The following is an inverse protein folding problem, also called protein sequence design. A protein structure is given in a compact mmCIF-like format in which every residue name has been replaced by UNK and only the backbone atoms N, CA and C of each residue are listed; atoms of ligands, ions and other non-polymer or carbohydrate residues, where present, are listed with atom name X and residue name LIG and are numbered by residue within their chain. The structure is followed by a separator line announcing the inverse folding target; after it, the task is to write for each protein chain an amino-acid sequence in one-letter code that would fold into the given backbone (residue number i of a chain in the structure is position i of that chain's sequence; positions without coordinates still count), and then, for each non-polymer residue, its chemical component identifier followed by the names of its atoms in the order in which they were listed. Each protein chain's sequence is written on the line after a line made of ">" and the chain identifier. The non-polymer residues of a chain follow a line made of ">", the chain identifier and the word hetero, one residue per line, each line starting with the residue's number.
data_IF_917111329854
#
_entry.id   IF_917111329854
#
_cell.length_a   1.000
_cell.length_b   1.000
_cell.length_c   1.000
_cell.angle_alpha   90.00
_cell.angle_beta   90.00
_cell.angle_gamma   90.00
#
_symmetry.space_group_name_H-M   'P 1'
#
loop_
_entity.id
_entity.type
_entity.pdbx_description
1 polymer ?
#
# COMPACT_ATOMS: atom_id res chain seq x y z
N UNK A 1 10.07 -93.53 -18.11
CA UNK A 1 8.50 -93.55 -18.23
C UNK A 1 9.32 -91.81 -18.97
N UNK A 2 9.74 -91.38 -20.35
CA UNK A 2 8.79 -91.40 -21.54
C UNK A 2 7.97 -90.23 -20.85
N UNK A 3 7.88 -89.25 -21.55
CA UNK A 3 8.41 -88.61 -22.40
C UNK A 3 8.55 -87.06 -22.51
N UNK A 4 9.17 -86.56 -22.66
CA UNK A 4 9.14 -85.48 -24.16
C UNK A 4 7.99 -84.53 -24.51
N UNK A 5 8.48 -83.53 -24.87
CA UNK A 5 7.86 -82.59 -25.96
C UNK A 5 8.54 -81.21 -25.89
N UNK A 6 8.89 -81.12 -27.03
CA UNK A 6 9.94 -79.84 -27.83
C UNK A 6 9.84 -79.57 -28.92
N UNK A 7 9.91 -77.47 -29.23
CA UNK A 7 9.92 -77.63 -30.05
C UNK A 7 10.66 -76.13 -30.20
N UNK A 8 11.74 -76.01 -31.51
CA UNK A 8 12.60 -75.46 -31.80
C UNK A 8 11.44 -74.44 -33.13
N UNK A 9 11.59 -73.35 -33.43
CA UNK A 9 12.83 -72.46 -34.19
C UNK A 9 12.43 -70.98 -34.52
N UNK A 10 13.34 -69.70 -34.39
CA UNK A 10 13.70 -69.89 -35.58
C UNK A 10 15.09 -68.42 -35.20
N UNK A 11 16.38 -69.02 -36.53
CA UNK A 11 17.08 -68.24 -36.49
C UNK A 11 17.78 -66.69 -36.85
N UNK A 12 18.93 -66.20 -36.47
CA UNK A 12 19.40 -65.41 -37.44
C UNK A 12 20.22 -64.62 -36.92
N UNK A 13 22.18 -64.62 -36.91
CA UNK A 13 22.58 -63.46 -36.29
C UNK A 13 22.86 -62.83 -38.61
N UNK A 14 22.89 -61.04 -38.29
CA UNK A 14 24.26 -60.65 -38.97
C UNK A 14 24.50 -59.58 -37.94
N UNK A 15 25.49 -59.10 -38.15
CA UNK A 15 27.06 -59.73 -39.13
C UNK A 15 28.03 -58.34 -37.83
N UNK A 16 29.69 -58.79 -38.31
CA UNK A 16 30.75 -58.02 -37.89
C UNK A 16 30.32 -56.59 -38.57
N UNK A 17 30.40 -55.42 -38.02
CA UNK A 17 31.37 -54.46 -38.46
C UNK A 17 30.70 -52.69 -37.82
N UNK A 18 31.26 -52.84 -36.96
CA UNK A 18 31.40 -51.47 -36.20
C UNK A 18 32.59 -51.31 -35.35
N UNK A 19 33.64 -50.30 -35.57
CA UNK A 19 34.58 -49.86 -34.97
C UNK A 19 34.18 -48.85 -34.28
N UNK A 20 34.37 -49.02 -32.83
CA UNK A 20 33.94 -47.53 -32.07
C UNK A 20 34.89 -47.31 -31.43
N UNK A 21 36.12 -46.03 -31.61
CA UNK A 21 37.23 -45.63 -30.97
C UNK A 21 36.27 -44.80 -29.68
N UNK A 22 36.36 -45.18 -28.58
CA UNK A 22 35.78 -44.39 -27.71
C UNK A 22 37.28 -43.28 -26.54
N UNK A 23 37.32 -42.31 -27.84
CA UNK A 23 38.34 -41.51 -27.28
C UNK A 23 37.90 -41.14 -25.83
N UNK A 24 38.96 -40.68 -24.55
CA UNK A 24 38.71 -39.46 -23.75
C UNK A 24 37.81 -38.26 -23.83
N UNK A 25 37.86 -38.69 -22.81
CA UNK A 25 36.37 -37.59 -22.15
C UNK A 25 36.35 -37.32 -20.21
N UNK A 26 37.13 -37.88 -19.95
CA UNK A 26 36.99 -37.48 -18.32
C UNK A 26 36.58 -35.82 -17.69
N UNK A 27 35.44 -35.58 -17.34
CA UNK A 27 34.97 -34.16 -17.09
C UNK A 27 35.74 -34.08 -15.78
N UNK A 28 36.23 -33.18 -15.66
CA UNK A 28 36.94 -32.45 -14.79
C UNK A 28 35.47 -31.61 -14.12
N UNK A 29 34.42 -31.81 -13.75
CA UNK A 29 33.35 -31.24 -12.92
C UNK A 29 34.15 -30.27 -11.71
N UNK A 30 34.22 -29.35 -12.46
CA UNK A 30 34.85 -28.10 -10.91
C UNK A 30 33.37 -27.98 -10.23
N UNK A 31 33.58 -28.81 -9.09
CA UNK A 31 32.37 -28.45 -7.97
C UNK A 31 32.45 -27.09 -8.06
N UNK A 32 31.43 -26.26 -8.07
CA UNK A 32 31.01 -24.92 -7.77
C UNK A 32 30.57 -25.30 -6.33
N UNK A 33 30.95 -25.04 -5.38
CA UNK A 33 30.48 -25.32 -4.05
C UNK A 33 29.69 -24.18 -3.72
N UNK A 34 28.71 -24.39 -4.36
CA UNK A 34 27.31 -23.20 -3.67
C UNK A 34 27.60 -23.87 -2.62
N UNK A 35 27.49 -23.25 -1.56
CA UNK A 35 27.14 -22.95 -0.05
C UNK A 35 25.28 -22.70 0.02
N UNK A 36 25.11 -23.80 -0.01
CA UNK A 36 23.96 -23.66 0.50
C UNK A 36 23.39 -22.80 1.53
N UNK A 37 22.89 -21.66 1.11
CA UNK A 37 22.20 -20.98 2.55
C UNK A 37 21.40 -21.92 2.77
N UNK A 38 21.37 -21.97 4.41
CA UNK A 38 20.31 -23.08 5.19
C UNK A 38 19.28 -22.26 5.38
N UNK A 39 18.11 -21.85 4.76
CA UNK A 39 17.27 -21.04 5.16
C UNK A 39 16.65 -21.87 6.68
N UNK A 40 16.47 -20.76 7.69
CA UNK A 40 16.40 -21.78 8.84
C UNK A 40 14.47 -21.08 8.70
N UNK A 41 13.89 -21.88 10.11
CA UNK A 41 12.67 -22.14 9.70
C UNK A 41 11.86 -21.26 11.33
N UNK A 42 10.58 -20.63 11.43
CA UNK A 42 10.33 -20.47 12.52
C UNK A 42 8.53 -20.98 12.22
N UNK A 43 8.22 -21.82 13.14
CA UNK A 43 6.57 -22.02 12.62
C UNK A 43 5.67 -20.98 13.90
N UNK A 44 4.62 -20.53 13.02
CA UNK A 44 3.21 -19.46 13.50
C UNK A 44 2.70 -20.34 13.76
N UNK A 45 2.21 -20.88 14.99
CA UNK A 45 0.58 -21.07 15.02
C UNK A 45 -0.31 -20.68 15.53
N UNK A 46 -1.30 -20.01 14.13
CA UNK A 46 -2.69 -19.10 14.72
C UNK A 46 -4.24 -20.03 14.45
N UNK A 47 -4.78 -20.65 15.89
CA UNK A 47 -5.78 -21.07 15.84
C UNK A 47 -5.88 -22.30 15.74
N UNK A 48 -4.59 -22.85 15.64
CA UNK A 48 -4.44 -24.53 15.27
C UNK A 48 -4.19 -24.87 13.94
N UNK A 49 -3.60 -23.69 13.15
CA UNK A 49 -3.22 -24.12 12.13
C UNK A 49 -1.23 -23.27 12.04
N UNK A 50 -0.87 -24.39 11.59
CA UNK A 50 0.85 -24.31 11.77
C UNK A 50 1.18 -23.48 10.03
N UNK A 51 1.96 -22.54 10.72
CA UNK A 51 2.74 -21.75 9.11
C UNK A 51 4.51 -22.07 9.57
N UNK A 52 4.92 -22.53 8.55
CA UNK A 52 6.17 -22.20 8.40
C UNK A 52 6.73 -21.09 7.62
N UNK A 53 7.19 -20.04 8.56
CA UNK A 53 8.19 -18.64 7.53
C UNK A 53 9.94 -19.12 7.62
N UNK A 54 9.83 -19.05 6.65
CA UNK A 54 11.39 -19.13 6.29
C UNK A 54 12.35 -18.23 6.43
N UNK A 55 13.11 -18.13 6.38
CA UNK A 55 14.14 -17.03 7.11
C UNK A 55 15.95 -17.05 6.45
N UNK A 56 16.29 -15.85 6.06
CA UNK A 56 18.54 -16.09 6.40
C UNK A 56 18.42 -15.09 6.56
N UNK A 57 19.52 -14.84 7.17
CA UNK A 57 20.20 -13.49 7.40
C UNK A 57 21.57 -13.35 8.54
N UNK A 58 22.29 -12.02 8.53
CA UNK A 58 22.40 -12.17 9.60
C UNK A 58 22.21 -11.97 11.58
N UNK A 59 20.89 -11.72 11.56
CA UNK A 59 19.94 -11.69 12.33
C UNK A 59 19.34 -13.00 12.80
N UNK A 60 19.32 -13.27 14.12
CA UNK A 60 18.49 -14.22 15.17
C UNK A 60 17.23 -14.26 15.03
N UNK A 61 16.36 -15.03 14.58
CA UNK A 61 15.11 -14.65 15.60
C UNK A 61 14.78 -15.87 16.27
N UNK A 62 14.44 -14.91 17.28
CA UNK A 62 14.50 -15.83 18.30
C UNK A 62 12.67 -16.13 18.94
N UNK A 63 12.08 -15.83 18.25
CA UNK A 63 10.36 -16.16 18.82
C UNK A 63 9.65 -15.33 16.98
N UNK A 64 8.55 -15.63 17.38
CA UNK A 64 7.36 -15.12 16.93
C UNK A 64 5.82 -14.77 17.45
N UNK A 65 5.25 -13.90 17.78
CA UNK A 65 3.89 -13.91 18.37
C UNK A 65 2.94 -13.11 16.71
N UNK A 66 1.79 -13.26 17.19
CA UNK A 66 0.95 -12.54 16.10
C UNK A 66 -0.13 -12.08 16.62
N UNK A 67 -1.22 -10.92 16.24
CA UNK A 67 -2.18 -10.05 16.94
C UNK A 67 -3.45 -9.83 15.88
N UNK A 68 -4.52 -10.89 16.02
CA UNK A 68 -5.69 -10.88 15.53
C UNK A 68 -6.92 -9.60 15.62
N UNK A 69 -6.52 -8.81 16.16
CA UNK A 69 -7.61 -7.15 16.36
C UNK A 69 -6.38 -6.50 15.28
N UNK A 70 -5.32 -6.57 15.20
CA UNK A 70 -4.14 -5.66 14.59
C UNK A 70 -4.22 -6.39 13.01
N UNK A 71 -3.90 -7.45 12.75
CA UNK A 71 -3.27 -8.08 12.00
C UNK A 71 -2.14 -7.63 11.88
N UNK A 72 -1.16 -8.08 12.82
CA UNK A 72 -0.07 -7.81 12.78
C UNK A 72 0.78 -9.58 13.37
N UNK A 73 2.44 -9.63 12.71
CA UNK A 73 3.02 -10.79 12.82
C UNK A 73 4.56 -9.87 13.21
N UNK A 74 4.94 -10.34 14.48
CA UNK A 74 5.89 -9.59 15.34
C UNK A 74 7.04 -10.52 15.04
N UNK A 75 8.02 -10.63 15.13
CA UNK A 75 9.63 -11.12 15.34
C UNK A 75 10.29 -10.82 16.30
N UNK A 76 10.51 -11.57 17.58
CA UNK A 76 11.79 -10.96 18.19
C UNK A 76 13.24 -11.39 17.75
N UNK A 77 14.13 -10.28 18.20
CA UNK A 77 15.28 -10.84 17.73
C UNK A 77 16.80 -10.61 18.51
N UNK A 78 17.39 -11.32 17.88
CA UNK A 78 18.95 -10.98 18.91
C UNK A 78 19.74 -10.38 17.46
N UNK A 79 19.55 -9.30 17.59
CA UNK A 79 20.54 -8.40 16.57
C UNK A 79 21.89 -7.59 17.29
N UNK A 80 22.72 -8.05 17.71
CA UNK A 80 24.02 -7.96 18.16
C UNK A 80 25.01 -6.98 16.96
N UNK A 81 24.70 -6.90 15.93
CA UNK A 81 25.64 -6.25 15.11
C UNK A 81 24.62 -5.82 14.12
N UNK A 82 23.30 -5.84 14.08
CA UNK A 82 22.62 -5.61 12.79
C UNK A 82 22.71 -6.59 11.80
N UNK A 83 22.27 -5.98 10.41
CA UNK A 83 22.61 -6.67 9.35
C UNK A 83 20.86 -7.22 8.64
N UNK A 84 21.15 -7.61 7.55
CA UNK A 84 19.88 -8.11 6.69
C UNK A 84 19.13 -9.72 7.14
N UNK A 85 17.75 -9.67 7.58
CA UNK A 85 16.71 -10.30 7.63
C UNK A 85 16.35 -10.73 6.38
N UNK A 86 16.34 -11.50 5.89
CA UNK A 86 15.40 -12.07 4.72
C UNK A 86 14.29 -12.90 4.69
N UNK A 87 13.18 -13.02 4.72
CA UNK A 87 12.26 -13.22 5.49
C UNK A 87 11.28 -13.96 4.04
N UNK A 88 10.54 -15.46 4.02
CA UNK A 88 9.83 -15.58 2.74
C UNK A 88 8.42 -16.08 3.83
N UNK A 89 7.37 -14.89 3.44
CA UNK A 89 5.87 -15.09 4.25
C UNK A 89 5.20 -16.06 3.69
N UNK A 90 4.61 -17.12 4.06
CA UNK A 90 3.22 -17.60 3.40
C UNK A 90 2.10 -16.17 3.14
N UNK A 91 1.64 -16.32 2.20
CA UNK A 91 0.35 -15.32 1.63
C UNK A 91 -0.97 -15.94 2.62
N UNK A 92 -1.30 -17.40 2.95
CA UNK A 92 -1.79 -17.91 3.92
C UNK A 92 -1.61 -17.50 5.02
N UNK A 93 -0.47 -17.21 5.77
CA UNK A 93 -0.16 -17.04 6.98
C UNK A 93 -0.43 -15.06 6.91
N UNK A 94 -0.10 -14.57 6.46
CA UNK A 94 -0.13 -13.28 6.64
C UNK A 94 0.02 -12.02 5.09
N UNK A 95 -0.81 -11.53 4.28
CA UNK A 95 -0.89 -10.68 3.20
C UNK A 95 -1.23 -9.41 3.49
N UNK A 96 -0.70 -8.25 2.83
CA UNK A 96 -1.40 -7.22 2.24
C UNK A 96 -2.00 -7.41 1.29
N UNK A 97 -3.24 -7.72 1.13
CA UNK A 97 -4.30 -7.84 -0.24
C UNK A 97 -5.51 -7.65 0.19
N UNK A 98 -6.21 -6.82 -0.48
CA UNK A 98 -7.68 -6.28 -0.45
C UNK A 98 -8.38 -6.10 -2.16
N UNK A 99 -9.38 -7.30 -2.07
CA UNK A 99 -10.04 -7.54 -3.21
C UNK A 99 -9.48 -8.29 -4.11
N UNK A 100 -8.37 -8.74 -3.92
CA UNK A 100 -7.14 -9.50 -5.16
C UNK A 100 -6.39 -8.32 -5.66
N UNK A 101 -5.94 -7.08 -5.11
CA UNK A 101 -4.86 -6.56 -5.50
C UNK A 101 -3.83 -6.50 -4.22
N UNK A 102 -2.52 -6.47 -4.54
CA UNK A 102 -1.54 -6.26 -3.37
C UNK A 102 -1.17 -5.30 -3.21
N UNK A 103 -1.52 -4.74 -1.96
CA UNK A 103 -0.45 -3.67 -1.34
C UNK A 103 0.99 -3.69 -0.45
N UNK A 104 1.46 -2.58 -0.22
CA UNK A 104 2.81 -2.67 0.51
C UNK A 104 2.19 -2.39 2.12
N UNK A 105 3.03 -3.99 2.52
CA UNK A 105 3.26 -4.23 4.10
C UNK A 105 3.47 -2.98 4.97
N UNK A 106 3.00 -2.50 5.61
CA UNK A 106 3.49 -1.90 6.92
C UNK A 106 4.56 -2.67 8.08
N UNK A 107 6.20 -2.13 8.14
CA UNK A 107 6.81 -2.65 8.56
C UNK A 107 7.45 -2.02 9.71
N UNK A 108 7.11 -2.36 11.00
CA UNK A 108 8.15 -1.70 11.88
C UNK A 108 9.29 -2.22 12.39
N UNK A 109 10.64 -1.73 12.65
CA UNK A 109 11.71 -2.10 13.26
C UNK A 109 12.02 -1.02 14.71
N UNK A 110 11.92 -1.70 15.40
CA UNK A 110 11.57 -1.82 17.43
C UNK A 110 10.55 -0.38 17.34
N UNK A 111 9.42 -0.27 16.51
CA UNK A 111 8.42 0.56 16.73
C UNK A 111 8.02 1.43 16.02
N UNK A 112 9.69 1.63 14.92
CA UNK A 112 9.93 2.67 13.82
C UNK A 112 9.55 2.52 12.49
N UNK A 113 8.99 3.20 11.95
CA UNK A 113 8.54 2.77 10.48
C UNK A 113 9.68 3.71 9.17
N UNK A 114 10.54 2.68 8.94
CA UNK A 114 11.35 2.89 8.07
C UNK A 114 11.31 2.13 6.91
N UNK A 115 10.53 2.55 5.86
CA UNK A 115 10.06 2.22 4.58
C UNK A 115 12.06 2.23 3.86
N UNK A 116 12.67 2.65 3.97
CA UNK A 116 13.83 2.75 2.80
C UNK A 116 14.33 1.24 3.32
N UNK A 117 14.62 0.62 4.93
CA UNK A 117 15.22 -0.61 5.33
C UNK A 117 14.43 -1.89 5.12
N UNK A 118 13.45 -1.44 3.98
CA UNK A 118 12.67 -2.35 3.30
C UNK A 118 12.61 -2.66 1.53
N UNK A 119 13.33 -3.94 1.55
CA UNK A 119 12.65 -4.34 0.07
C UNK A 119 11.94 -5.38 -0.04
N UNK A 120 10.44 -5.43 -0.72
CA UNK A 120 9.97 -6.34 -1.46
C UNK A 120 10.55 -6.83 -2.59
N UNK A 121 10.99 -8.47 -2.45
CA UNK A 121 11.53 -8.87 -3.19
C UNK A 121 10.31 -9.85 -4.50
N UNK A 122 10.25 -11.02 -4.36
CA UNK A 122 9.44 -11.64 -5.06
C UNK A 122 8.46 -11.84 -5.11
N UNK A 123 7.36 -12.02 -5.54
CA UNK A 123 5.49 -11.91 -5.17
C UNK A 123 5.15 -13.40 -6.13
N UNK A 124 4.88 -14.24 -5.30
CA UNK A 124 3.94 -15.35 -5.54
C UNK A 124 3.01 -15.25 -5.43
N UNK A 125 1.88 -16.10 -5.68
CA UNK A 125 0.49 -16.57 -4.99
C UNK A 125 0.70 -17.62 -3.70
N UNK A 126 1.94 -18.02 -3.54
CA UNK A 126 2.30 -18.66 -2.24
C UNK A 126 3.21 -17.60 -0.77
N UNK A 127 3.94 -16.85 -1.44
CA UNK A 127 4.23 -16.15 -0.63
C UNK A 127 5.35 -14.69 -1.13
N UNK A 128 5.24 -13.80 -0.17
CA UNK A 128 6.02 -12.71 -0.04
C UNK A 128 7.14 -12.71 0.34
N UNK A 129 8.65 -12.55 -0.42
CA UNK A 129 9.91 -12.08 -0.11
C UNK A 129 9.95 -10.76 0.31
N UNK A 130 10.55 -10.72 1.82
CA UNK A 130 11.18 -9.13 2.27
C UNK A 130 12.34 -9.76 2.83
N UNK A 131 13.39 -8.42 2.52
CA UNK A 131 14.91 -8.25 2.80
C UNK A 131 14.77 -6.82 3.73
N UNK A 132 14.99 -7.32 4.93
CA UNK A 132 14.67 -6.01 6.08
C UNK A 132 16.07 -5.53 6.56
N UNK A 133 16.87 -4.44 6.08
CA UNK A 133 17.97 -4.07 6.99
C UNK A 133 17.62 -3.39 8.85
N UNK A 134 18.06 -4.39 9.51
CA UNK A 134 18.03 -4.46 11.23
C UNK A 134 19.33 -3.61 11.17
N UNK A 135 18.76 -2.81 12.37
CA UNK A 135 19.95 -1.84 13.42
C UNK A 135 20.49 -2.56 14.29
N UNK A 136 21.51 -2.52 14.55
CA UNK A 136 22.88 -2.79 15.54
C UNK A 136 21.86 -2.42 17.25
N UNK A 137 21.09 -4.30 17.82
CA UNK A 137 20.49 -3.67 19.02
C UNK A 137 19.02 -3.91 18.66
N UNK A 138 18.68 -3.75 17.32
CA UNK A 138 17.27 -4.06 17.76
C UNK A 138 16.86 -5.44 18.10
N UNK A 139 15.48 -5.44 18.78
CA UNK A 139 14.77 -6.17 19.10
C UNK A 139 13.55 -6.85 18.56
N UNK A 140 12.90 -6.18 17.49
CA UNK A 140 11.77 -6.72 17.26
C UNK A 140 11.33 -6.14 15.49
N UNK A 141 10.36 -6.97 15.25
CA UNK A 141 10.32 -6.23 13.70
C UNK A 141 8.42 -6.56 13.64
N UNK A 142 7.75 -5.67 13.63
CA UNK A 142 6.70 -6.04 13.26
C UNK A 142 5.44 -5.76 11.97
N UNK A 143 5.21 -6.44 11.42
CA UNK A 143 5.02 -6.72 9.83
C UNK A 143 3.02 -6.92 9.87
N UNK A 144 2.86 -5.63 9.64
CA UNK A 144 0.75 -5.00 9.54
C UNK A 144 0.66 -5.64 7.94
N UNK A 145 -0.67 -6.46 7.85
CA UNK A 145 -0.94 -6.85 6.75
C UNK A 145 -2.55 -6.58 6.82
N UNK A 146 -3.28 -6.79 5.92
CA UNK A 146 -4.71 -6.53 5.75
C UNK A 146 -5.84 -8.03 6.02
N UNK A 147 -4.69 -9.54 5.92
CA UNK A 147 -5.19 -10.47 6.01
C UNK A 147 -4.08 -10.86 6.94
N UNK A 148 -4.40 -12.19 8.30
CA UNK A 148 -3.57 -12.87 8.62
C UNK A 148 -4.61 -14.26 9.39
N UNK A 149 -4.19 -15.21 9.00
CA UNK A 149 -4.18 -16.61 8.98
C UNK A 149 -5.69 -16.60 8.01
N UNK A 150 -6.37 -16.17 7.35
CA UNK A 150 -7.76 -16.19 6.69
C UNK A 150 -9.25 -15.63 7.50
N UNK A 151 -8.24 -14.32 8.78
CA UNK A 151 -8.84 -13.35 8.92
C UNK A 151 -8.79 -11.86 8.56
N UNK A 152 -9.65 -11.68 7.91
CA UNK A 152 -9.51 -10.05 6.52
C UNK A 152 -10.16 -8.95 7.41
N UNK A 153 -9.59 -7.83 7.11
CA UNK A 153 -9.94 -6.27 7.83
C UNK A 153 -10.28 -5.67 6.47
N UNK A 154 -10.14 -6.43 5.38
CA UNK A 154 -10.71 -5.74 4.25
C UNK A 154 -11.99 -5.15 4.38
N UNK A 155 -12.78 -4.25 3.88
CA UNK A 155 -14.10 -3.87 3.90
C UNK A 155 -14.45 -5.01 2.79
N UNK A 156 -15.79 -5.69 2.98
CA UNK A 156 -16.10 -6.84 2.20
C UNK A 156 -16.75 -6.14 0.99
N UNK A 157 -16.28 -6.30 0.16
CA UNK A 157 -16.74 -5.55 -1.43
C UNK A 157 -18.25 -5.85 -1.09
N UNK A 158 -18.58 -4.12 -1.28
CA UNK A 158 -20.25 -4.13 -0.91
C UNK A 158 -20.56 -4.62 -2.41
N UNK A 159 -21.89 -5.81 -2.64
CA UNK A 159 -21.98 -6.32 -4.02
C UNK A 159 -22.20 -5.54 -4.78
N UNK A 160 -21.03 -5.72 -5.82
CA UNK A 160 -21.58 -4.99 -7.13
C UNK A 160 -23.02 -4.31 -7.15
N UNK A 161 -23.77 -3.55 -7.19
CA UNK A 161 -25.52 -3.22 -7.96
C UNK A 161 -25.77 -4.17 -9.24
N UNK A 162 -26.59 -5.09 -8.91
CA UNK A 162 -26.98 -6.12 -10.04
C UNK A 162 -27.35 -4.53 -11.44
N UNK A 163 -26.58 -5.19 -12.23
CA UNK A 163 -26.78 -4.27 -13.88
C UNK A 163 -27.96 -4.05 -13.72
N UNK A 164 -28.29 -2.79 -13.90
CA UNK A 164 -30.13 -1.78 -14.71
C UNK A 164 -30.43 -2.71 -15.39
N UNK A 165 -31.79 -3.00 -15.69
CA UNK A 165 -31.98 -3.93 -16.89
C UNK A 165 -31.97 -2.48 -17.69
N UNK A 166 -31.26 -3.48 -18.91
CA UNK A 166 -30.86 -2.77 -20.45
C UNK A 166 -32.24 -2.15 -20.70
N UNK A 167 -32.47 -0.48 -21.16
CA UNK A 167 -33.53 -0.52 -21.46
C UNK A 167 -33.63 -0.97 -22.97
N UNK A 168 -35.21 -1.42 -22.90
CA UNK A 168 -35.67 -2.34 -24.20
C UNK A 168 -35.38 -1.22 -24.97
N UNK A 169 -34.82 -1.72 -26.56
CA UNK A 169 -34.73 -0.66 -28.01
C UNK A 169 -36.07 -0.16 -28.52
N UNK A 170 -36.06 0.71 -28.15
CA UNK A 170 -37.44 2.02 -29.17
C UNK A 170 -37.44 1.70 -29.98
N UNK A 171 -39.03 1.77 -30.57
CA UNK A 171 -39.31 0.80 -32.21
C UNK A 171 -38.38 1.82 -33.42
N UNK A 172 -38.29 1.10 -34.26
CA UNK A 172 -37.71 2.28 -35.27
C UNK A 172 -38.71 2.79 -36.02
N UNK A 173 -38.71 4.23 -35.90
CA UNK A 173 -39.23 5.71 -36.62
C UNK A 173 -39.37 4.99 -37.48
N UNK A 174 -41.12 5.19 -37.93
CA UNK A 174 -41.78 4.71 -39.34
C UNK A 174 -41.22 6.12 -40.52
N UNK A 175 -41.11 5.56 -41.62
CA UNK A 175 -40.78 6.31 -42.51
C UNK A 175 -41.69 7.34 -42.96
N UNK A 176 -40.55 8.75 -43.12
CA UNK A 176 -41.71 9.94 -42.85
C UNK A 176 -41.88 10.07 -44.62
N UNK A 177 -42.99 10.76 -45.33
CA UNK A 177 -43.38 10.68 -46.70
C UNK A 177 -42.67 11.74 -47.30
N UNK A 178 -41.93 11.51 -48.56
CA UNK A 178 -41.51 12.48 -49.11
C UNK A 178 -42.08 14.14 -49.38
N UNK A 179 -41.56 15.18 -49.20
CA UNK A 179 -42.33 16.31 -49.19
C UNK A 179 -42.55 16.55 -50.33
N UNK A 180 -43.46 17.47 -50.79
CA UNK A 180 -44.62 17.53 -51.96
C UNK A 180 -43.06 18.92 -52.51
N UNK A 181 -43.30 18.78 -54.27
CA UNK A 181 -42.17 19.97 -54.88
C UNK A 181 -42.76 20.91 -54.49
N UNK A 182 -42.15 22.60 -53.79
CA UNK A 182 -42.50 23.34 -53.55
C UNK A 182 -42.69 24.25 -54.53
N UNK A 183 -43.72 25.16 -54.31
CA UNK A 183 -44.10 26.03 -55.57
C UNK A 183 -42.99 27.10 -55.84
N UNK A 184 -42.76 27.52 -57.10
CA UNK A 184 -41.98 28.84 -57.63
C UNK A 184 -42.35 30.04 -57.21
N UNK A 185 -41.05 30.84 -56.74
CA UNK A 185 -40.96 31.98 -55.74
C UNK A 185 -41.88 33.18 -56.47
N UNK A 186 -42.48 33.80 -56.22
CA UNK A 186 -43.39 35.32 -56.57
C UNK A 186 -41.97 36.25 -56.74
N UNK A 187 -42.39 37.37 -57.70
CA UNK A 187 -41.39 38.29 -57.63
C UNK A 187 -41.65 39.23 -56.53
N UNK A 188 -39.67 39.29 -56.39
CA UNK A 188 -39.96 40.51 -55.38
C UNK A 188 -40.18 41.80 -55.13
N UNK A 189 -41.05 42.79 -54.16
CA UNK A 189 -40.38 44.05 -54.31
C UNK A 189 -39.65 44.70 -54.52
N UNK A 190 -39.59 45.76 -55.11
CA UNK A 190 -38.12 46.86 -54.62
C UNK A 190 -37.82 47.77 -53.27
N UNK A 191 -36.62 47.56 -52.83
CA UNK A 191 -36.21 48.40 -51.21
C UNK A 191 -36.58 49.39 -51.16
N UNK A 192 -37.66 49.80 -50.28
CA UNK A 192 -38.02 51.07 -49.43
C UNK A 192 -36.76 52.31 -49.08
N UNK A 193 -36.61 52.83 -48.70
CA UNK A 193 -34.88 53.68 -47.98
C UNK A 193 -35.26 53.77 -46.79
N UNK A 194 -34.01 53.67 -46.75
CA UNK A 194 -32.96 53.36 -45.39
C UNK A 194 -33.93 54.59 -44.44
N UNK A 195 -34.22 54.76 -42.96
CA UNK A 195 -34.10 55.87 -42.21
C UNK A 195 -32.71 56.24 -41.60
N UNK A 196 -32.09 57.50 -41.50
CA UNK A 196 -31.20 57.46 -40.84
C UNK A 196 -30.57 57.40 -39.58
N UNK A 197 -29.55 57.07 -39.14
CA UNK A 197 -29.20 56.95 -37.74
C UNK A 197 -29.32 57.57 -36.26
N UNK A 198 -29.96 57.01 -35.61
CA UNK A 198 -30.29 57.60 -34.17
C UNK A 198 -28.70 58.25 -33.38
N UNK A 199 -28.70 59.11 -32.75
CA UNK A 199 -27.32 59.58 -32.07
C UNK A 199 -27.26 58.43 -30.22
N UNK A 200 -25.72 59.03 -30.65
CA UNK A 200 -25.47 57.43 -29.38
C UNK A 200 -25.42 58.25 -27.78
N UNK A 201 -25.93 56.99 -26.99
CA UNK A 201 -25.48 57.03 -25.70
C UNK A 201 -24.88 57.69 -25.08
N UNK A 202 -24.47 58.58 -24.00
CA UNK A 202 -23.33 58.98 -22.92
C UNK A 202 -22.51 58.19 -22.31
N UNK A 203 -21.63 57.97 -22.17
CA UNK A 203 -20.83 57.24 -21.65
C UNK A 203 -21.04 57.00 -20.39
N UNK A 204 -20.86 55.53 -19.10
CA UNK A 204 -21.46 55.12 -18.28
C UNK A 204 -20.43 55.51 -16.97
N UNK A 205 -20.03 56.14 -15.94
CA UNK A 205 -19.04 56.52 -15.17
C UNK A 205 -18.69 55.09 -14.84
N UNK A 206 -16.99 54.96 -14.63
CA UNK A 206 -16.20 53.95 -14.69
C UNK A 206 -16.50 53.27 -13.05
N UNK A 207 -16.05 51.99 -12.81
CA UNK A 207 -16.09 51.48 -11.46
C UNK A 207 -15.28 52.07 -10.98
N UNK A 208 -15.30 52.10 -9.00
CA UNK A 208 -14.32 51.75 -8.39
C UNK A 208 -13.53 50.63 -8.13
N UNK A 209 -12.18 50.89 -8.00
CA UNK A 209 -11.71 49.13 -8.02
C UNK A 209 -11.92 48.43 -6.51
N UNK A 210 -12.43 47.86 -6.69
CA UNK A 210 -12.54 46.66 -5.57
C UNK A 210 -11.07 46.04 -5.20
N UNK A 211 -10.50 46.95 -4.46
CA UNK A 211 -9.34 45.78 -3.99
C UNK A 211 -9.40 44.39 -3.07
N UNK A 212 -9.05 43.28 -3.77
CA UNK A 212 -9.72 41.86 -3.05
C UNK A 212 -7.94 41.88 -2.01
N UNK A 213 -9.20 41.26 -1.02
CA UNK A 213 -7.78 40.92 0.33
C UNK A 213 -6.47 39.79 -0.42
N UNK A 214 -6.13 39.14 0.21
CA UNK A 214 -4.57 38.62 0.11
C UNK A 214 -4.98 37.29 -0.33
N UNK A 215 -4.42 36.74 -1.30
CA UNK A 215 -4.76 35.55 -1.92
C UNK A 215 -6.27 35.47 -2.64
N UNK A 216 -6.81 36.33 -2.51
CA UNK A 216 -7.89 36.53 -3.98
C UNK A 216 -7.88 37.63 -5.04
N UNK A 217 -8.53 37.34 -6.10
CA UNK A 217 -8.51 37.86 -7.10
C UNK A 217 -9.97 38.55 -7.78
N UNK A 218 -10.18 39.57 -8.25
CA UNK A 218 -11.43 40.19 -8.58
C UNK A 218 -12.05 39.19 -10.00
N UNK A 219 -12.97 38.23 -9.58
CA UNK A 219 -13.89 38.20 -11.18
C UNK A 219 -15.47 37.87 -11.09
N UNK A 220 -15.59 38.78 -12.10
CA UNK A 220 -17.06 39.04 -12.23
C UNK A 220 -17.67 40.04 -10.87
N UNK A 221 -17.09 40.57 -10.26
CA UNK A 221 -17.40 41.64 -9.03
C UNK A 221 -16.92 40.90 -8.05
N UNK A 222 -16.68 39.99 -7.71
CA UNK A 222 -16.77 39.13 -6.73
C UNK A 222 -15.05 38.43 -6.27
N UNK A 223 -14.45 38.77 -5.43
CA UNK A 223 -13.40 38.25 -4.72
C UNK A 223 -13.26 36.69 -4.34
N UNK A 224 -12.89 35.99 -5.73
CA UNK A 224 -12.31 34.51 -5.78
C UNK A 224 -11.33 33.78 -5.25
N UNK A 225 -10.78 32.64 -4.51
CA UNK A 225 -9.48 32.07 -4.43
C UNK A 225 -8.59 32.48 -5.78
N UNK A 226 -7.41 32.85 -5.59
CA UNK A 226 -6.80 32.36 -6.74
C UNK A 226 -5.96 30.61 -7.02
N UNK A 227 -6.42 30.49 -7.84
CA UNK A 227 -6.09 28.87 -8.03
C UNK A 227 -4.45 28.60 -8.50
N UNK A 228 -3.89 29.82 -9.12
CA UNK A 228 -2.79 29.69 -9.12
C UNK A 228 -1.67 29.30 -8.07
N UNK A 229 -2.44 29.12 -6.90
CA UNK A 229 -1.83 29.08 -5.66
C UNK A 229 -2.72 28.21 -4.92
N UNK A 230 -1.59 26.59 -4.11
CA UNK A 230 -1.93 25.63 -4.17
C UNK A 230 -2.50 25.95 -2.98
N UNK A 231 -3.36 25.62 -1.56
CA UNK A 231 -3.31 25.22 -0.21
C UNK A 231 -2.42 25.89 0.71
N UNK A 232 -2.57 26.71 1.27
CA UNK A 232 -1.94 27.22 2.23
C UNK A 232 -0.60 28.44 1.89
N UNK A 233 -1.32 28.61 0.23
CA UNK A 233 -0.34 30.08 0.04
C UNK A 233 -0.57 31.24 -0.69
N UNK A 234 -0.33 32.02 -1.10
CA UNK A 234 -1.05 33.18 -1.23
C UNK A 234 0.04 34.10 -2.43
N UNK A 235 -0.44 34.39 -3.64
CA UNK A 235 -0.13 35.17 -4.89
C UNK A 235 0.04 36.65 -4.33
N UNK A 236 1.89 37.33 -4.09
CA UNK A 236 2.35 37.94 -4.00
C UNK A 236 3.44 38.62 -4.41
N UNK A 237 3.38 39.58 -5.36
CA UNK A 237 4.48 40.02 -6.30
C UNK A 237 5.28 38.99 -7.60
N UNK A 238 4.15 38.09 -7.86
CA UNK A 238 4.48 37.16 -8.80
C UNK A 238 4.59 35.95 -8.25
N UNK A 239 4.94 35.25 -7.16
CA UNK A 239 5.37 34.20 -6.69
C UNK A 239 4.01 34.09 -5.77
N UNK A 240 4.16 32.64 -5.45
CA UNK A 240 3.12 32.19 -3.99
C UNK A 240 3.81 31.85 -2.99
N UNK A 241 3.64 32.93 -1.85
CA UNK A 241 4.46 32.68 -0.73
C UNK A 241 3.47 32.24 0.22
N UNK A 242 4.11 31.08 1.33
CA UNK A 242 3.36 30.96 2.86
C UNK A 242 2.97 31.94 3.47
N UNK A 243 1.38 32.29 3.83
CA UNK A 243 1.08 32.76 4.40
C UNK A 243 1.42 32.96 6.10
N UNK A 244 2.32 33.47 6.59
CA UNK A 244 2.80 33.22 7.66
C UNK A 244 1.77 34.15 8.85
N UNK A 245 1.19 33.08 9.80
CA UNK A 245 0.22 33.17 10.59
C UNK A 245 0.66 34.49 11.59
N UNK A 246 -0.25 35.50 11.70
CA UNK A 246 0.48 36.61 12.34
C UNK A 246 0.40 36.31 14.02
N UNK A 247 1.55 36.44 14.19
CA UNK A 247 2.44 35.93 15.71
C UNK A 247 1.34 36.40 16.54
N UNK A 248 0.10 35.88 17.00
CA UNK A 248 -0.62 35.99 18.18
C UNK A 248 0.05 36.12 19.98
N UNK A 249 0.10 36.84 20.42
CA UNK A 249 1.21 36.36 22.14
C UNK A 249 0.14 35.11 22.64
N UNK A 250 0.50 34.40 22.66
CA UNK A 250 -0.21 33.50 23.56
C UNK A 250 0.06 33.83 24.80
N UNK A 251 -1.56 34.55 25.02
CA UNK A 251 -1.33 34.88 26.53
C UNK A 251 -2.28 34.15 27.39
N UNK A 252 -0.89 33.35 27.98
CA UNK A 252 -1.35 31.83 29.13
C UNK A 252 -1.93 32.87 30.09
N UNK A 253 -3.23 33.12 30.25
CA UNK A 253 -3.63 33.86 31.36
C UNK A 253 -4.95 32.91 31.96
N UNK A 254 -5.08 31.40 31.54
CA UNK A 254 -5.83 30.47 32.57
C UNK A 254 -5.48 29.30 32.68
N UNK A 255 -4.42 28.80 32.97
CA UNK A 255 -3.58 28.22 33.29
C UNK A 255 -3.44 28.10 34.91
N UNK A 256 -4.40 28.78 35.50
CA UNK A 256 -4.15 28.83 37.28
C UNK A 256 -4.74 27.87 38.01
N UNK A 257 -6.06 27.44 37.93
CA UNK A 257 -6.98 26.93 38.75
C UNK A 257 -7.22 25.61 38.36
N UNK A 258 -7.37 24.47 37.76
CA UNK A 258 -7.25 23.03 38.06
C UNK A 258 -6.17 21.87 38.06
N UNK A 259 -4.78 22.85 37.70
CA UNK A 259 -3.87 21.72 38.03
C UNK A 259 -2.97 21.47 39.59
N UNK A 260 -4.07 21.99 40.67
CA UNK A 260 -3.97 21.88 41.83
C UNK A 260 -4.24 20.22 42.68
N UNK A 261 -5.08 19.21 41.83
CA UNK A 261 -5.48 18.06 42.41
C UNK A 261 -5.19 16.81 41.79
N UNK A 262 -4.27 16.98 40.81
CA UNK A 262 -4.27 15.73 39.50
C UNK A 262 -2.51 15.06 40.25
N UNK A 263 -1.47 16.00 40.51
CA UNK A 263 -0.29 15.26 40.95
C UNK A 263 -0.11 14.91 42.28
N UNK A 264 -1.31 15.21 43.23
CA UNK A 264 -0.54 14.39 44.63
C UNK A 264 -1.38 13.19 45.09
N UNK A 265 -1.45 12.31 43.82
CA UNK A 265 -2.35 11.13 43.84
C UNK A 265 -0.61 9.98 43.25
N UNK A 266 -0.14 10.66 43.00
CA UNK A 266 1.08 9.22 42.24
C UNK A 266 2.24 9.40 42.74
N UNK A 267 2.34 10.05 44.17
CA UNK A 267 3.58 9.92 45.11
C UNK A 267 3.47 9.05 46.79
N UNK A 268 2.43 8.83 46.68
CA UNK A 268 1.90 7.74 47.89
C UNK A 268 2.15 6.32 47.37
N UNK A 269 1.64 6.11 46.27
CA UNK A 269 1.84 4.48 45.66
C UNK A 269 3.00 3.98 45.67
N UNK A 270 4.05 4.32 45.38
CA UNK A 270 5.80 4.64 45.25
C UNK A 270 6.52 4.21 46.53
N UNK A 271 5.70 4.89 47.43
CA UNK A 271 6.53 5.17 48.74
C UNK A 271 6.43 4.14 49.83
N UNK A 272 5.07 3.09 49.76
CA UNK A 272 4.50 2.18 50.53
C UNK A 272 5.58 0.88 50.39
N UNK A 273 5.69 0.48 48.81
CA UNK A 273 5.94 -0.64 48.53
C UNK A 273 7.89 -0.81 48.75
N UNK A 274 7.98 0.66 48.50
CA UNK A 274 10.21 0.26 49.22
C UNK A 274 9.90 0.35 51.05
N UNK A 275 8.96 0.66 51.37
CA UNK A 275 9.33 0.31 53.10
C UNK A 275 8.81 -0.93 53.23
N UNK A 276 8.26 -1.79 52.36
CA UNK A 276 7.65 -2.97 52.65
C UNK A 276 8.88 -4.15 52.63
N UNK A 277 9.38 -3.79 51.32
CA UNK A 277 10.65 -4.54 50.45
C UNK A 277 11.97 -4.54 51.49
N UNK A 278 12.16 -3.36 51.68
CA UNK A 278 13.17 -2.62 53.21
C UNK A 278 13.77 -3.79 54.46
N UNK A 279 12.00 -3.85 54.63
CA UNK A 279 11.95 -5.04 55.95
C UNK A 279 12.09 -6.00 55.91
N UNK A 280 11.58 -6.83 54.53
CA UNK A 280 11.90 -8.09 54.31
C UNK A 280 13.35 -8.45 54.10
N UNK A 281 14.33 -7.52 53.72
CA UNK A 281 15.77 -7.75 53.09
C UNK A 281 16.20 -7.89 54.89
N UNK A 282 15.47 -7.37 56.12
CA UNK A 282 16.73 -6.96 56.94
C UNK A 282 16.79 -8.34 58.08
N UNK A 283 15.14 -9.06 57.64
CA UNK A 283 15.19 -10.24 58.14
C UNK A 283 16.01 -11.65 58.35
N UNK A 284 16.69 -11.23 56.43
CA UNK A 284 17.42 -12.39 56.36
C UNK A 284 18.95 -12.53 56.68
N UNK A 285 18.90 -11.81 57.45
CA UNK A 285 20.42 -11.39 58.02
C UNK A 285 20.73 -11.48 59.56
N UNK A 286 20.01 -12.22 59.94
CA UNK A 286 20.48 -12.66 61.94
C UNK A 286 20.42 -14.15 61.85
#
# INVERSE_FOLDING_TARGET
>A
MIAAEGRQEEIRLPGQGAILKISLGLAVLAGLGFAAAYAETTTVDVNGESFDVEFTGDVTVTGTEFDLDFISLRFMLDAADGGTLDLTLPRSLIDESCGGLDGEFLILVDGEDDPSSVTEGEKTDAARMLSIDVQAGAAEIEIFGSTLAGVSQCPDAEPEPEPEPVPEPEPEPEPVPAPAPAPAPAPTPAPAPTPAPSPAPAPAPAPTATQCGPGTILRDGACVLDDRCGPGTVFKDGQCVIQEAPAQPITLRTLGRDLGVGFFVAFIGAGIIGVVLGIAARAHRL
#
